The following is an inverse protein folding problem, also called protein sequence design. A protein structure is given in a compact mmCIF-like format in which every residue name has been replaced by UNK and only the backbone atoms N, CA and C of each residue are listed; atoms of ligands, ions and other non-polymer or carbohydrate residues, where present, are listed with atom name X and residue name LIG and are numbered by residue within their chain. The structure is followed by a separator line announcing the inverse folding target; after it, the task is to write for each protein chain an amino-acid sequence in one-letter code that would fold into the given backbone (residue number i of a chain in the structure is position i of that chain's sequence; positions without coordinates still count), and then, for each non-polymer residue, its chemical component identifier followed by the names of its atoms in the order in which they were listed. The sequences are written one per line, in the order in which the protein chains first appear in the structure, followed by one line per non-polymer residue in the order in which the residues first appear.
data_IF_055003921107
#
_entry.id   IF_055003921107
#
_cell.length_a   1.000
_cell.length_b   1.000
_cell.length_c   1.000
_cell.angle_alpha   90.00
_cell.angle_beta   90.00
_cell.angle_gamma   90.00
#
_symmetry.space_group_name_H-M   'P 1'
#
loop_
_entity.id
_entity.type
_entity.pdbx_description
1 polymer ?
#
# COMPACT_ATOMS: atom_id res chain seq x y z
N UNK A 1 14.22 72.68 -63.28
CA UNK A 1 14.46 72.08 -62.90
C UNK A 1 15.50 71.53 -62.27
N UNK A 2 15.49 70.97 -61.07
CA UNK A 2 17.01 70.82 -60.21
C UNK A 2 16.92 69.09 -60.16
N UNK A 3 18.02 68.37 -60.59
CA UNK A 3 18.42 67.72 -60.63
C UNK A 3 18.46 66.61 -59.53
N UNK A 4 17.15 66.07 -59.17
CA UNK A 4 17.12 65.05 -57.97
C UNK A 4 18.33 63.86 -57.95
N UNK A 5 18.77 63.87 -57.05
CA UNK A 5 20.29 62.87 -57.12
C UNK A 5 19.86 62.18 -56.69
N UNK A 6 20.13 60.80 -58.07
CA UNK A 6 19.56 59.39 -58.08
C UNK A 6 20.73 58.44 -56.97
N UNK A 7 20.47 58.70 -55.88
CA UNK A 7 21.05 57.88 -54.99
C UNK A 7 21.52 56.39 -55.94
N UNK A 8 22.48 56.03 -56.38
CA UNK A 8 22.64 54.45 -57.31
C UNK A 8 21.60 53.39 -55.95
N UNK A 9 21.24 52.73 -56.25
CA UNK A 9 20.21 51.79 -55.34
C UNK A 9 21.27 50.71 -55.22
N UNK A 10 22.34 50.81 -55.79
CA UNK A 10 23.28 49.51 -55.73
C UNK A 10 24.11 49.68 -54.40
N UNK A 11 24.35 51.19 -53.99
CA UNK A 11 24.90 51.46 -52.93
C UNK A 11 24.37 51.50 -51.35
N UNK A 12 23.01 51.68 -51.66
CA UNK A 12 21.82 50.49 -50.28
C UNK A 12 22.09 49.43 -50.40
N UNK A 13 21.35 48.53 -51.00
CA UNK A 13 21.98 47.64 -50.94
C UNK A 13 23.10 46.79 -50.54
N UNK A 14 24.68 47.42 -51.02
CA UNK A 14 25.65 47.25 -50.74
C UNK A 14 25.31 47.60 -49.03
N UNK A 15 25.32 48.42 -48.45
CA UNK A 15 25.36 48.45 -47.18
C UNK A 15 24.82 47.79 -46.33
N UNK A 16 23.53 47.19 -46.30
CA UNK A 16 22.97 46.53 -45.55
C UNK A 16 23.57 44.96 -46.01
N UNK A 17 24.20 44.28 -46.67
CA UNK A 17 24.90 43.22 -47.06
C UNK A 17 26.22 42.72 -45.54
N UNK A 18 26.53 44.04 -46.13
CA UNK A 18 27.75 44.45 -44.92
C UNK A 18 27.76 44.09 -43.37
N UNK A 19 26.32 45.05 -42.98
CA UNK A 19 25.80 45.14 -41.76
C UNK A 19 25.05 43.79 -41.42
N UNK A 20 25.01 42.97 -42.23
CA UNK A 20 24.12 41.48 -41.72
C UNK A 20 24.78 40.48 -41.24
N UNK A 21 25.88 39.87 -41.72
CA UNK A 21 27.36 39.18 -41.94
C UNK A 21 27.48 39.52 -40.02
N UNK A 22 27.71 39.99 -39.07
CA UNK A 22 28.59 40.25 -38.02
C UNK A 22 26.48 39.35 -36.94
N UNK A 23 25.42 39.79 -37.98
CA UNK A 23 24.24 39.29 -36.99
C UNK A 23 23.94 37.91 -36.76
N UNK A 24 24.42 37.11 -38.63
CA UNK A 24 24.34 35.97 -38.84
C UNK A 24 25.52 35.23 -38.74
N UNK A 25 26.85 35.21 -38.07
CA UNK A 25 27.86 34.74 -37.28
C UNK A 25 27.28 34.61 -35.97
N UNK A 26 26.51 35.98 -34.76
CA UNK A 26 26.45 35.62 -33.80
C UNK A 26 25.26 34.29 -33.77
N UNK A 27 24.27 34.65 -34.93
CA UNK A 27 23.54 33.90 -34.84
C UNK A 27 23.96 32.21 -34.80
N UNK A 28 25.18 31.52 -36.20
CA UNK A 28 25.82 30.42 -36.01
C UNK A 28 26.14 30.05 -35.08
N UNK A 29 27.08 31.00 -34.43
CA UNK A 29 27.80 30.44 -32.92
C UNK A 29 27.09 30.02 -31.63
N UNK A 30 25.64 30.53 -31.74
CA UNK A 30 24.60 30.58 -30.81
C UNK A 30 23.99 29.19 -30.93
N UNK A 31 24.30 28.46 -32.25
CA UNK A 31 23.63 27.32 -32.88
C UNK A 31 22.62 27.95 -33.09
N UNK A 32 21.99 29.19 -33.69
CA UNK A 32 21.03 29.49 -34.60
C UNK A 32 21.12 29.08 -35.37
N UNK A 33 22.22 29.17 -36.08
CA UNK A 33 22.66 29.24 -37.73
C UNK A 33 21.61 28.83 -38.71
N UNK A 34 20.83 29.89 -39.23
CA UNK A 34 19.50 29.44 -40.20
C UNK A 34 18.05 29.90 -39.64
N UNK A 35 18.18 30.10 -38.12
CA UNK A 35 16.94 30.57 -37.31
C UNK A 35 16.66 31.26 -37.60
N UNK A 36 15.38 32.18 -38.03
CA UNK A 36 15.13 33.15 -38.85
C UNK A 36 14.17 33.93 -37.65
N UNK A 37 14.04 33.24 -36.87
CA UNK A 37 13.44 33.49 -35.91
C UNK A 37 13.94 34.21 -34.39
N UNK A 38 15.14 34.45 -34.61
CA UNK A 38 15.87 34.45 -33.63
C UNK A 38 16.17 35.91 -33.87
N UNK A 39 15.72 36.24 -32.56
CA UNK A 39 15.13 37.97 -31.45
C UNK A 39 16.49 38.86 -32.13
N UNK A 40 17.32 38.33 -32.13
CA UNK A 40 18.68 39.55 -33.10
C UNK A 40 18.53 39.92 -34.47
N UNK A 41 18.10 38.69 -35.15
CA UNK A 41 17.62 38.55 -36.69
C UNK A 41 16.55 39.40 -36.84
N UNK A 42 15.61 38.82 -36.13
CA UNK A 42 14.46 39.79 -36.41
C UNK A 42 14.47 41.53 -35.78
N UNK A 43 15.43 41.71 -34.94
CA UNK A 43 15.44 43.08 -34.86
C UNK A 43 16.28 44.14 -36.05
N UNK A 44 17.42 43.47 -36.51
CA UNK A 44 18.00 43.30 -37.76
C UNK A 44 17.30 43.43 -39.00
N UNK A 45 15.74 42.59 -39.37
CA UNK A 45 14.90 42.58 -40.29
C UNK A 45 14.23 44.06 -39.83
N UNK A 46 13.82 43.95 -38.92
CA UNK A 46 12.73 45.46 -38.35
C UNK A 46 13.41 46.53 -38.73
N UNK A 47 14.54 46.91 -38.31
CA UNK A 47 15.36 47.95 -38.68
C UNK A 47 15.64 48.24 -40.55
N UNK A 48 16.32 46.76 -41.15
CA UNK A 48 16.27 47.00 -42.53
C UNK A 48 14.79 47.44 -43.02
N UNK A 49 13.83 46.94 -42.32
CA UNK A 49 12.60 47.31 -43.24
C UNK A 49 12.40 48.47 -42.93
N UNK A 50 12.07 49.07 -41.96
CA UNK A 50 12.18 50.04 -41.24
C UNK A 50 12.84 51.57 -42.48
N UNK A 51 13.93 51.77 -42.54
CA UNK A 51 15.17 52.43 -43.14
C UNK A 51 14.68 52.05 -44.85
N UNK A 52 14.52 51.17 -45.09
CA UNK A 52 13.96 51.10 -46.42
C UNK A 52 12.56 51.85 -46.79
N UNK A 53 11.85 51.56 -46.03
CA UNK A 53 10.38 52.30 -46.02
C UNK A 53 10.59 53.76 -46.01
N UNK A 54 11.24 54.67 -44.99
CA UNK A 54 11.87 55.59 -45.16
C UNK A 54 12.53 56.16 -46.29
N UNK A 55 13.22 55.28 -46.95
CA UNK A 55 14.17 55.90 -47.95
C UNK A 55 13.37 55.79 -49.13
N UNK A 56 12.32 54.96 -49.08
CA UNK A 56 11.60 54.68 -50.21
C UNK A 56 10.63 55.79 -51.00
N UNK A 57 9.96 56.34 -49.39
CA UNK A 57 8.86 57.42 -48.87
C UNK A 57 9.95 58.89 -49.78
N UNK A 58 11.27 58.98 -49.19
CA UNK A 58 11.64 59.88 -49.06
C UNK A 58 12.23 60.56 -50.52
N UNK A 59 13.16 59.35 -51.21
CA UNK A 59 13.57 58.96 -52.27
C UNK A 59 12.21 59.53 -53.89
N UNK A 60 10.73 59.30 -53.34
CA UNK A 60 9.85 59.10 -54.25
C UNK A 60 9.59 57.84 -55.00
N UNK A 61 10.53 56.65 -54.31
CA UNK A 61 10.70 55.51 -55.42
C UNK A 61 9.68 54.27 -54.95
N UNK A 62 8.42 54.34 -55.14
CA UNK A 62 7.20 53.19 -54.62
C UNK A 62 7.54 51.71 -54.84
N UNK A 63 8.69 51.64 -55.55
CA UNK A 63 9.03 49.48 -55.31
C UNK A 63 9.92 49.59 -53.82
N UNK A 64 10.38 50.55 -53.50
CA UNK A 64 11.69 50.25 -52.24
C UNK A 64 10.51 50.60 -51.21
N UNK A 65 9.91 51.33 -51.13
CA UNK A 65 8.31 51.72 -50.06
C UNK A 65 7.73 50.19 -50.21
N UNK A 66 7.29 49.57 -51.22
CA UNK A 66 6.38 48.42 -50.76
C UNK A 66 7.27 47.36 -50.63
N UNK A 67 8.75 47.11 -50.64
CA UNK A 67 9.45 46.07 -50.28
C UNK A 67 9.82 46.23 -48.71
N UNK A 68 10.00 47.92 -48.62
CA UNK A 68 9.98 47.77 -46.65
C UNK A 68 8.23 47.41 -46.47
N UNK A 69 6.91 47.41 -46.61
CA UNK A 69 6.05 47.46 -46.16
C UNK A 69 5.80 45.50 -45.60
N UNK A 70 6.08 44.83 -47.36
CA UNK A 70 6.51 43.90 -47.25
C UNK A 70 7.41 42.36 -46.35
N UNK A 71 8.83 43.50 -46.19
CA UNK A 71 9.25 42.93 -44.98
C UNK A 71 8.75 43.27 -43.49
N UNK A 72 8.37 44.60 -43.78
CA UNK A 72 7.92 44.50 -42.23
C UNK A 72 6.59 43.78 -41.64
N UNK A 73 5.33 43.37 -42.77
CA UNK A 73 4.66 42.32 -42.37
C UNK A 73 5.41 40.66 -42.10
N UNK A 74 6.44 40.46 -42.92
CA UNK A 74 6.54 39.16 -42.93
C UNK A 74 7.43 39.33 -41.48
N UNK A 75 8.22 40.19 -40.77
CA UNK A 75 8.77 40.26 -39.54
C UNK A 75 7.55 39.97 -38.20
N UNK A 76 6.44 40.74 -38.24
CA UNK A 76 5.93 40.91 -37.64
C UNK A 76 5.03 39.36 -37.41
N UNK A 77 4.63 38.89 -38.38
CA UNK A 77 4.39 37.32 -38.63
C UNK A 77 5.40 36.47 -38.24
N UNK A 78 6.18 36.72 -38.39
CA UNK A 78 7.88 35.90 -37.48
C UNK A 78 7.40 35.86 -35.98
N UNK A 79 7.82 37.43 -35.87
CA UNK A 79 7.54 37.87 -34.08
C UNK A 79 6.37 37.23 -33.63
N UNK A 80 5.01 37.13 -34.27
CA UNK A 80 3.83 36.76 -33.27
C UNK A 80 4.17 35.01 -33.22
N UNK A 81 4.46 34.30 -34.38
CA UNK A 81 5.18 32.62 -34.83
C UNK A 81 6.25 32.67 -33.05
N UNK A 82 7.06 33.52 -33.15
CA UNK A 82 7.92 32.74 -31.83
C UNK A 82 7.52 33.43 -30.70
N UNK A 83 6.87 34.08 -30.41
CA UNK A 83 6.19 34.43 -29.44
C UNK A 83 4.90 33.07 -28.82
N UNK A 84 4.35 32.66 -30.07
CA UNK A 84 3.56 31.37 -29.99
C UNK A 84 4.14 29.67 -29.53
N UNK A 85 5.32 30.55 -30.05
CA UNK A 85 6.22 29.09 -29.66
C UNK A 85 7.17 29.08 -28.63
N UNK A 86 7.34 30.48 -28.13
CA UNK A 86 8.22 30.45 -26.39
C UNK A 86 6.40 30.14 -25.48
N UNK A 87 5.59 30.71 -25.89
CA UNK A 87 4.50 30.53 -24.63
C UNK A 87 3.95 29.11 -25.06
N UNK A 88 3.69 28.20 -26.12
CA UNK A 88 3.63 27.41 -26.24
C UNK A 88 4.80 25.69 -25.07
N UNK A 89 5.86 26.37 -25.59
CA UNK A 89 7.22 25.58 -24.71
C UNK A 89 7.15 25.84 -23.17
N UNK A 90 6.69 27.05 -22.90
CA UNK A 90 6.62 27.15 -21.28
C UNK A 90 5.44 26.35 -20.87
N UNK A 91 4.66 26.34 -21.65
CA UNK A 91 2.92 25.45 -21.53
C UNK A 91 3.47 24.28 -20.99
N UNK A 92 4.50 23.30 -22.39
CA UNK A 92 4.89 22.53 -21.88
C UNK A 92 5.79 21.57 -20.96
N UNK A 93 6.39 22.95 -20.67
CA UNK A 93 7.22 22.41 -19.39
C UNK A 93 6.51 22.36 -17.82
N UNK A 94 5.53 23.57 -17.74
CA UNK A 94 4.54 23.62 -17.25
C UNK A 94 3.39 22.06 -16.80
N UNK A 95 3.44 21.24 -17.89
CA UNK A 95 2.74 20.62 -18.17
C UNK A 95 3.24 19.34 -17.77
N UNK A 96 4.75 19.65 -18.18
CA UNK A 96 5.57 18.45 -17.73
C UNK A 96 5.43 17.82 -16.38
N UNK A 97 6.00 19.17 -15.93
CA UNK A 97 6.40 19.31 -14.26
C UNK A 97 4.98 18.51 -13.23
N UNK A 98 3.74 19.02 -14.23
CA UNK A 98 2.44 18.71 -13.36
C UNK A 98 2.36 17.06 -13.74
N UNK A 99 2.85 16.74 -14.82
CA UNK A 99 2.63 15.43 -14.69
C UNK A 99 3.83 14.42 -14.29
N UNK A 100 4.85 15.33 -13.92
CA UNK A 100 5.87 14.70 -13.02
C UNK A 100 5.04 14.35 -11.66
N UNK A 101 4.43 15.43 -10.98
CA UNK A 101 4.22 15.77 -9.77
C UNK A 101 2.97 14.79 -9.31
N UNK A 102 2.38 14.54 -10.37
CA UNK A 102 1.14 13.60 -10.28
C UNK A 102 1.34 11.87 -10.27
N UNK A 103 2.64 11.67 -11.27
CA UNK A 103 2.96 10.64 -11.03
C UNK A 103 3.76 10.12 -9.92
N UNK A 104 4.23 11.02 -9.02
CA UNK A 104 5.09 10.73 -7.89
C UNK A 104 4.06 10.62 -6.82
N UNK A 105 3.26 11.39 -6.94
CA UNK A 105 1.96 11.83 -5.76
C UNK A 105 1.11 10.03 -5.94
N UNK A 106 1.24 9.66 -7.42
CA UNK A 106 0.58 8.25 -7.82
C UNK A 106 0.73 7.23 -6.78
N UNK A 107 2.44 7.30 -6.82
CA UNK A 107 3.30 6.53 -6.54
C UNK A 107 3.55 6.39 -5.36
N UNK A 108 3.80 7.22 -4.46
CA UNK A 108 3.52 7.17 -3.11
C UNK A 108 2.32 6.62 -2.33
N UNK A 109 1.14 7.13 -3.29
CA UNK A 109 -0.10 6.59 -2.80
C UNK A 109 -0.13 5.23 -3.09
N UNK A 110 0.18 4.84 -3.78
CA UNK A 110 0.23 3.07 -4.17
C UNK A 110 1.10 2.44 -2.68
N UNK A 111 2.09 2.93 -2.97
CA UNK A 111 3.19 2.37 -1.70
C UNK A 111 2.53 2.67 -0.34
N UNK A 112 1.86 3.63 0.04
CA UNK A 112 0.63 3.46 1.08
C UNK A 112 0.07 2.55 1.24
N UNK A 113 -0.85 2.49 0.55
CA UNK A 113 -1.70 1.73 0.35
C UNK A 113 -1.39 0.12 0.35
N UNK A 114 -0.09 -0.52 -0.29
CA UNK A 114 0.38 -1.65 -0.18
C UNK A 114 0.82 -1.45 0.98
N UNK A 115 1.46 -1.02 1.94
CA UNK A 115 2.52 -1.01 3.38
C UNK A 115 1.14 -1.23 4.33
N UNK A 116 -0.03 -0.16 4.26
CA UNK A 116 -1.44 -0.62 5.03
C UNK A 116 -1.67 -1.95 4.91
N UNK A 117 -2.12 -2.59 3.64
CA UNK A 117 -2.25 -4.01 3.30
C UNK A 117 -1.70 -5.17 3.80
N UNK A 118 -0.27 -4.66 3.89
CA UNK A 118 0.62 -5.57 4.51
C UNK A 118 0.43 -5.71 5.89
N UNK A 119 0.80 -4.31 6.68
CA UNK A 119 0.35 -4.76 7.79
C UNK A 119 -0.90 -4.93 8.61
N UNK A 120 -2.00 -4.78 7.53
CA UNK A 120 -3.25 -5.58 7.73
C UNK A 120 -3.13 -6.73 7.90
N UNK A 121 -2.31 -7.16 7.38
CA UNK A 121 -2.40 -9.03 6.70
C UNK A 121 -1.41 -9.52 7.81
N UNK A 122 -0.19 -9.14 8.53
CA UNK A 122 0.44 -9.17 9.52
C UNK A 122 -0.25 -9.28 10.50
N UNK A 123 -0.99 -8.15 10.96
CA UNK A 123 -1.75 -8.10 12.19
C UNK A 123 -3.16 -9.13 12.57
N UNK A 124 -3.54 -9.17 11.27
CA UNK A 124 -4.81 -10.52 10.79
C UNK A 124 -3.93 -11.98 11.42
N UNK A 125 -2.75 -12.18 10.80
CA UNK A 125 -1.98 -13.18 10.90
C UNK A 125 -1.43 -13.81 12.81
N UNK A 126 -1.29 -12.65 12.69
CA UNK A 126 -0.76 -12.43 14.18
C UNK A 126 -1.67 -12.96 15.25
N UNK A 127 -3.27 -12.39 14.93
CA UNK A 127 -4.71 -12.48 15.68
C UNK A 127 -5.14 -13.67 15.85
N UNK A 128 -4.55 -14.34 14.32
CA UNK A 128 -5.14 -15.98 14.12
C UNK A 128 -4.01 -16.90 14.87
N UNK A 129 -2.81 -16.68 15.04
CA UNK A 129 -2.08 -17.37 15.77
C UNK A 129 -2.10 -17.54 17.04
N UNK A 130 -2.49 -16.32 17.82
CA UNK A 130 -3.28 -16.13 19.28
C UNK A 130 -4.46 -17.09 19.50
N UNK A 131 -5.00 -16.97 18.18
CA UNK A 131 -6.39 -17.35 18.38
C UNK A 131 -6.28 -19.12 18.60
N UNK A 132 -5.93 -19.68 17.77
CA UNK A 132 -4.90 -20.90 17.65
C UNK A 132 -4.28 -21.46 18.94
N UNK A 133 -3.18 -20.58 19.26
CA UNK A 133 -3.18 -20.52 21.00
C UNK A 133 -3.97 -21.25 21.86
N UNK A 134 -4.74 -19.88 22.20
CA UNK A 134 -6.05 -19.99 23.05
C UNK A 134 -6.77 -21.13 22.82
N UNK A 135 -7.08 -21.77 21.79
CA UNK A 135 -7.83 -22.72 21.49
C UNK A 135 -7.52 -24.16 22.20
N UNK A 136 -6.34 -24.28 21.60
CA UNK A 136 -5.41 -25.14 21.96
C UNK A 136 -5.03 -25.49 23.29
N UNK A 137 -4.81 -24.26 24.14
CA UNK A 137 -4.18 -24.10 25.45
C UNK A 137 -5.34 -24.93 26.06
N UNK A 138 -7.13 -23.86 26.14
CA UNK A 138 -8.17 -24.57 26.60
C UNK A 138 -8.84 -26.25 25.82
N UNK A 139 -8.19 -26.90 24.99
CA UNK A 139 -8.53 -27.98 24.68
C UNK A 139 -7.63 -28.97 25.97
N UNK A 140 -6.43 -28.72 25.80
CA UNK A 140 -5.22 -29.02 26.90
C UNK A 140 -5.50 -29.02 28.56
N UNK A 141 -6.61 -27.83 28.65
CA UNK A 141 -6.83 -27.75 29.78
C UNK A 141 -8.51 -28.62 30.50
N UNK A 142 -8.93 -28.36 28.94
CA UNK A 142 -10.56 -29.32 28.93
C UNK A 142 -9.85 -31.14 29.44
N UNK A 143 -9.09 -31.28 28.61
CA UNK A 143 -8.68 -32.78 28.66
C UNK A 143 -8.08 -32.74 30.07
N UNK A 144 -7.05 -31.70 30.57
CA UNK A 144 -6.34 -32.62 32.14
C UNK A 144 -7.84 -32.26 32.96
N UNK A 145 -8.73 -31.41 32.95
CA UNK A 145 -9.75 -31.82 33.93
C UNK A 145 -10.72 -32.79 33.79
N UNK A 146 -10.64 -33.21 32.26
CA UNK A 146 -11.82 -34.52 32.30
C UNK A 146 -10.67 -35.88 32.87
N UNK A 147 -9.66 -35.65 32.57
CA UNK A 147 -8.56 -36.65 32.98
C UNK A 147 -8.81 -36.56 34.57
N UNK A 148 -8.68 -35.74 35.51
CA UNK A 148 -8.83 -35.42 36.99
C UNK A 148 -10.23 -35.88 37.61
N UNK A 149 -11.25 -35.26 36.63
CA UNK A 149 -12.55 -35.79 37.13
C UNK A 149 -12.70 -37.47 36.86
N UNK A 150 -12.44 -37.85 35.83
CA UNK A 150 -12.45 -39.78 35.72
C UNK A 150 -11.61 -40.03 36.83
N UNK A 151 -10.47 -39.96 36.92
CA UNK A 151 -9.55 -40.22 38.24
C UNK A 151 -10.10 -40.11 39.64
N UNK A 152 -10.92 -38.92 39.98
CA UNK A 152 -11.84 -39.00 40.93
C UNK A 152 -13.16 -39.97 40.89
N UNK A 153 -13.44 -39.73 40.04
CA UNK A 153 -14.64 -40.74 39.71
C UNK A 153 -14.51 -42.60 40.17
N UNK A 154 -13.13 -42.64 39.62
CA UNK A 154 -12.50 -43.85 39.81
C UNK A 154 -12.71 -44.48 41.35
N UNK A 155 -11.32 -43.20 42.00
CA UNK A 155 -11.04 -43.20 43.42
C UNK A 155 -12.53 -43.79 44.23
N UNK A 156 -14.09 -42.75 44.09
CA UNK A 156 -14.90 -42.74 44.91
C UNK A 156 -15.25 -43.93 44.37
N UNK A 157 -15.76 -44.85 42.88
CA UNK A 157 -16.08 -46.12 43.23
C UNK A 157 -15.41 -46.95 43.80
N UNK A 158 -13.69 -47.33 43.54
CA UNK A 158 -13.47 -48.17 44.86
C UNK A 158 -13.47 -47.51 45.78
N UNK A 159 -14.11 -46.54 46.77
CA UNK A 159 -14.09 -46.50 48.13
C UNK A 159 -15.71 -46.92 48.49
N UNK A 160 -16.36 -46.70 47.71
CA UNK A 160 -17.67 -47.25 47.95
C UNK A 160 -17.79 -48.80 47.76
N UNK A 161 -16.74 -48.81 46.34
CA UNK A 161 -16.80 -51.00 46.62
C UNK A 161 -16.15 -51.12 48.01
N UNK A 162 -15.09 -50.85 48.48
CA UNK A 162 -14.64 -51.24 49.68
C UNK A 162 -15.67 -50.74 50.88
N UNK A 163 -16.21 -50.20 51.10
CA UNK A 163 -17.12 -49.67 51.94
C UNK A 163 -18.17 -51.11 52.14
N UNK A 164 -18.70 -51.28 50.86
CA UNK A 164 -19.98 -52.44 50.41
C UNK A 164 -18.97 -54.09 51.08
N UNK A 165 -17.91 -53.88 50.39
CA UNK A 165 -17.45 -54.98 51.21
C UNK A 165 -17.08 -55.27 52.44
N UNK A 166 -16.88 -54.45 53.15
CA UNK A 166 -16.53 -54.28 54.63
C UNK A 166 -17.98 -54.67 55.58
N UNK A 167 -18.94 -53.58 54.73
CA UNK A 167 -20.43 -53.87 55.50
C UNK A 167 -20.88 -55.31 54.90
N UNK A 168 -20.31 -55.74 54.07
CA UNK A 168 -20.89 -57.65 53.91
C UNK A 168 -20.35 -58.51 54.49
N UNK A 169 -18.57 -58.16 54.96
CA UNK A 169 -18.05 -59.25 55.69
C UNK A 169 -18.69 -59.26 57.29
N UNK A 170 -19.14 -57.67 57.45
CA UNK A 170 -19.28 -57.56 58.96
C UNK A 170 -20.82 -58.21 59.07
N UNK A 171 -21.62 -58.02 58.34
CA UNK A 171 -22.69 -59.05 58.15
C UNK A 171 -22.92 -60.39 58.25
N UNK A 172 -22.09 -60.90 56.99
CA UNK A 172 -22.13 -62.42 56.99
C UNK A 172 -20.87 -62.88 58.43
N UNK A 173 -20.01 -62.02 58.85
CA UNK A 173 -19.63 -62.52 60.29
C UNK A 173 -20.53 -62.53 61.38
N UNK A 174 -21.71 -61.71 61.46
CA UNK A 174 -22.61 -61.25 62.29
C UNK A 174 -23.46 -62.79 62.29
N UNK A 175 -24.07 -63.12 60.74
CA UNK A 175 -24.77 -63.88 60.61
C UNK A 175 -23.77 -65.38 61.08
N UNK A 176 -22.78 -65.51 60.86
CA UNK A 176 -22.30 -66.78 61.09
C UNK A 176 -22.11 -67.00 62.88
N UNK A 177 -21.86 -65.71 63.55
CA UNK A 177 -21.99 -65.86 64.52
C UNK A 177 -22.61 -66.49 65.22
N UNK A 178 -24.26 -65.78 65.35
CA UNK A 178 -25.38 -66.17 65.29
C UNK A 178 -25.82 -67.76 64.95
N UNK A 179 -25.26 -68.18 64.06
CA UNK A 179 -25.55 -69.50 63.58
C UNK A 179 -24.87 -70.51 64.59
N UNK A 180 -23.18 -69.84 64.70
CA UNK A 180 -22.74 -70.88 66.17
C UNK A 180 -23.58 -70.48 67.08
N UNK A 181 -24.07 -69.51 68.08
CA UNK A 181 -24.56 -69.17 69.02
C UNK A 181 -26.11 -70.55 68.97
N UNK A 182 -26.68 -70.48 67.82
CA UNK A 182 -27.99 -71.02 67.27
C UNK A 182 -27.65 -72.41 67.60
N UNK A 183 -26.63 -72.91 67.11
CA UNK A 183 -25.77 -74.19 67.05
C UNK A 183 -25.44 -74.42 68.52
N UNK A 184 -24.68 -74.20 68.96
CA UNK A 184 -24.41 -74.24 70.65
C UNK A 184 -25.84 -74.34 71.87
N UNK A 185 -26.54 -73.61 71.33
CA UNK A 185 -28.21 -74.02 72.45
C UNK A 185 -28.79 -74.71 71.75
N UNK A 186 -28.78 -75.38 70.45
CA UNK A 186 -29.07 -76.47 70.37
C UNK A 186 -28.61 -78.08 70.54
N UNK A 187 -27.44 -77.39 70.78
CA UNK A 187 -26.82 -78.63 71.39
C UNK A 187 -26.83 -79.24 72.87
N UNK A 188 -27.08 -77.83 73.47
CA UNK A 188 -27.20 -77.60 75.09
C UNK A 188 -28.41 -77.68 75.14
N UNK A 189 -29.47 -77.60 74.60
CA UNK A 189 -31.15 -78.11 74.32
C UNK A 189 -30.87 -80.07 74.47
N UNK A 190 -30.19 -80.52 73.60
CA UNK A 190 -30.28 -81.88 73.13
C UNK A 190 -29.33 -82.83 74.39
N UNK A 191 -28.33 -82.06 75.01
CA UNK A 191 -27.98 -82.59 76.10
C UNK A 191 -28.49 -82.50 77.57
N UNK A 192 -29.56 -81.34 77.82
CA UNK A 192 -30.47 -81.26 78.73
C UNK A 192 -31.66 -82.24 78.72
N UNK A 193 -32.02 -82.59 77.22
CA UNK A 193 -32.94 -83.25 76.87
C UNK A 193 -32.38 -84.86 77.29
N UNK A 194 -31.28 -85.30 76.62
CA UNK A 194 -30.76 -86.45 77.55
C UNK A 194 -30.61 -86.85 78.39
N UNK A 195 -29.97 -86.04 79.51
CA UNK A 195 -30.15 -85.63 80.89
C UNK A 195 -31.25 -86.05 81.34
N UNK A 196 -32.39 -85.09 81.37
CA UNK A 196 -33.75 -86.08 81.39
C UNK A 196 -34.50 -87.02 81.16
N UNK A 197 -33.96 -87.60 80.15
CA UNK A 197 -34.73 -89.03 79.79
C UNK A 197 -33.27 -90.24 80.44
N UNK A 198 -32.19 -89.93 80.67
CA UNK A 198 -31.61 -90.85 81.88
C UNK A 198 -31.84 -90.65 82.90
N UNK A 199 -32.10 -89.63 83.74
CA UNK A 199 -32.91 -89.43 85.02
C UNK A 199 -34.24 -90.12 85.29
N UNK A 200 -35.14 -90.16 84.25
CA UNK A 200 -36.62 -90.99 84.26
C UNK A 200 -35.91 -92.13 83.99
N UNK A 201 -35.02 -92.69 83.31
CA UNK A 201 -34.73 -94.40 83.75
C UNK A 201 -34.31 -94.86 84.50
N UNK A 202 -33.65 -93.73 85.22
CA UNK A 202 -33.25 -94.27 87.15
C UNK A 202 -34.04 -94.14 87.74
N UNK A 203 -35.35 -93.86 87.98
CA UNK A 203 -36.74 -94.15 88.85
C UNK A 203 -37.57 -95.16 88.29
#
# INVERSE_FOLDING_TARGET
MTPLAVVPRTLVSLGFGVARVPVDLLAQVTGNGGNREFGPTLAFDSVEATVRGVLGSVLGDPELAGQGQVKEARVQQRSEAAERDQAADARREVADERLQERRESDQQRREQVRDQKQEQQQRLEEERRQRAQKAEEREQQREEQAERDKAEAHERIDDDAHEAHRTRVQEESAAAAAEREAAERKAEALELAEATDEARKRR
#
